data_IF_784492674946
#
_entry.id   IF_784492674946
#
_cell.length_a   1.000
_cell.length_b   1.000
_cell.length_c   1.000
_cell.angle_alpha   90.00
_cell.angle_beta   90.00
_cell.angle_gamma   90.00
#
_symmetry.space_group_name_H-M   'P 1'
#
loop_
_entity.id
_entity.type
_entity.pdbx_description
1 polymer ?
#
# COMPACT_ATOMS: atom_id res chain seq x y z
N UNK A 1 40.50 -6.56 -28.09
CA UNK A 1 40.05 -7.74 -28.13
C UNK A 1 38.57 -7.70 -27.42
N UNK A 2 37.98 -8.74 -28.61
CA UNK A 2 36.59 -8.56 -28.80
C UNK A 2 35.38 -8.59 -27.57
N UNK A 3 34.28 -7.86 -27.23
CA UNK A 3 33.71 -8.02 -26.30
C UNK A 3 32.46 -9.86 -26.12
N UNK A 4 32.42 -10.39 -25.15
CA UNK A 4 31.86 -11.27 -25.03
C UNK A 4 30.30 -10.42 -25.22
N UNK A 5 29.86 -11.08 -25.69
CA UNK A 5 27.95 -10.76 -26.08
C UNK A 5 27.07 -11.15 -24.77
N UNK A 6 26.39 -9.68 -24.36
CA UNK A 6 25.60 -10.21 -23.60
C UNK A 6 24.96 -11.21 -23.74
N UNK A 7 24.35 -12.44 -22.46
CA UNK A 7 23.16 -13.31 -22.65
C UNK A 7 22.01 -12.33 -22.56
N UNK A 8 20.82 -12.88 -23.23
CA UNK A 8 19.89 -12.18 -23.74
C UNK A 8 18.98 -11.94 -22.04
N UNK A 9 19.43 -12.79 -20.90
CA UNK A 9 18.58 -12.37 -19.45
C UNK A 9 19.00 -10.86 -18.73
N UNK A 10 20.21 -10.67 -19.46
CA UNK A 10 21.07 -9.22 -19.18
C UNK A 10 20.93 -8.27 -19.79
N UNK A 11 19.51 -8.16 -20.88
CA UNK A 11 19.24 -7.32 -21.59
C UNK A 11 18.20 -6.83 -20.69
N UNK A 12 18.57 -4.97 -20.55
CA UNK A 12 16.91 -4.46 -19.90
C UNK A 12 15.55 -4.69 -21.03
N UNK A 13 14.81 -4.59 -20.34
CA UNK A 13 13.38 -4.78 -20.59
C UNK A 13 13.15 -3.86 -22.00
N UNK A 14 12.78 -4.25 -23.02
CA UNK A 14 12.66 -3.32 -24.25
C UNK A 14 11.77 -2.04 -23.56
N UNK A 15 10.66 -1.84 -23.29
CA UNK A 15 9.72 -0.71 -22.86
C UNK A 15 10.58 0.01 -22.03
N UNK A 16 11.56 -0.01 -20.92
CA UNK A 16 12.33 0.76 -20.27
C UNK A 16 13.51 1.45 -20.81
N UNK A 17 13.46 0.46 -22.11
CA UNK A 17 14.97 1.09 -22.83
C UNK A 17 13.97 2.38 -23.77
N UNK A 18 12.88 2.11 -24.47
CA UNK A 18 12.33 3.04 -25.48
C UNK A 18 11.72 4.28 -24.21
N UNK A 19 12.25 4.30 -23.28
CA UNK A 19 11.57 5.45 -21.88
C UNK A 19 9.85 5.43 -21.44
N UNK A 20 9.41 3.61 -22.16
CA UNK A 20 7.95 3.64 -21.73
C UNK A 20 7.71 3.12 -20.47
N UNK A 21 6.91 3.88 -20.01
CA UNK A 21 6.73 3.52 -18.00
C UNK A 21 6.00 2.19 -18.49
N UNK A 22 5.85 1.35 -17.29
CA UNK A 22 4.91 0.42 -16.98
C UNK A 22 3.67 0.76 -16.94
N UNK A 23 2.83 0.16 -17.27
CA UNK A 23 1.37 0.31 -17.72
C UNK A 23 0.58 -0.85 -16.15
N UNK A 24 -0.11 0.07 -15.14
CA UNK A 24 -0.32 -0.79 -14.18
C UNK A 24 -2.06 -0.27 -14.32
N UNK A 25 -2.73 -1.20 -13.28
CA UNK A 25 -4.41 -0.47 -13.28
C UNK A 25 -4.35 -0.43 -11.99
N UNK A 26 -4.73 1.19 -12.08
CA UNK A 26 -5.36 2.16 -10.59
C UNK A 26 -6.12 1.01 -10.03
N UNK A 27 -6.30 1.71 -8.44
CA UNK A 27 -7.43 0.36 -7.44
C UNK A 27 -8.44 0.86 -8.44
N UNK A 28 -9.37 1.75 -9.49
CA UNK A 28 -10.33 1.90 -9.84
C UNK A 28 -10.79 0.76 -10.68
N UNK A 29 -9.44 0.71 -11.44
CA UNK A 29 -9.83 0.02 -13.04
C UNK A 29 -9.33 -1.47 -12.10
N UNK A 30 -8.92 -1.84 -10.86
CA UNK A 30 -8.81 -3.16 -9.94
C UNK A 30 -10.20 -3.24 -9.82
N UNK A 31 -10.88 -2.08 -8.98
CA UNK A 31 -12.68 -2.61 -8.63
C UNK A 31 -12.84 -2.78 -9.70
N UNK A 32 -13.22 -2.57 -11.04
CA UNK A 32 -13.97 -2.81 -12.06
C UNK A 32 -13.55 -4.19 -12.61
N UNK A 33 -12.40 -4.95 -12.41
CA UNK A 33 -11.85 -5.94 -13.09
C UNK A 33 -12.69 -6.96 -11.94
N UNK A 34 -11.97 -6.89 -10.58
CA UNK A 34 -13.35 -7.52 -9.20
C UNK A 34 -14.57 -7.64 -9.62
N UNK A 35 -15.43 -6.88 -10.23
CA UNK A 35 -17.28 -6.78 -10.24
C UNK A 35 -17.24 -7.45 -10.99
N UNK A 36 -16.49 -7.58 -12.23
CA UNK A 36 -16.78 -8.60 -13.48
C UNK A 36 -16.42 -9.77 -13.21
N UNK A 37 -15.64 -10.07 -12.86
CA UNK A 37 -14.90 -11.58 -11.85
C UNK A 37 -16.27 -12.12 -10.82
N UNK A 38 -17.19 -11.28 -10.29
CA UNK A 38 -17.95 -11.06 -9.44
C UNK A 38 -19.27 -11.64 -10.17
N UNK A 39 -19.56 -11.05 -11.02
CA UNK A 39 -20.56 -11.16 -11.94
C UNK A 39 -20.64 -12.25 -12.56
N UNK A 40 -19.27 -12.75 -13.01
CA UNK A 40 -18.80 -14.34 -13.59
C UNK A 40 -19.10 -15.18 -12.72
N UNK A 41 -19.15 -15.26 -11.54
CA UNK A 41 -19.30 -15.95 -10.72
C UNK A 41 -17.88 -16.15 -9.71
N UNK A 42 -17.03 -15.94 -9.98
CA UNK A 42 -15.61 -15.68 -9.92
C UNK A 42 -15.18 -14.89 -8.60
N UNK A 43 -14.02 -15.82 -7.26
CA UNK A 43 -13.70 -14.99 -6.49
C UNK A 43 -12.94 -13.85 -6.81
N UNK A 44 -11.95 -13.78 -7.81
CA UNK A 44 -10.97 -13.45 -8.36
C UNK A 44 -10.82 -13.04 -9.91
N UNK A 45 -10.14 -11.92 -10.59
CA UNK A 45 -10.40 -11.36 -11.39
C UNK A 45 -9.12 -11.99 -12.12
N UNK A 46 -9.03 -12.76 -13.20
CA UNK A 46 -8.68 -13.54 -14.07
C UNK A 46 -7.90 -12.55 -15.55
N UNK A 47 -6.86 -13.03 -16.42
CA UNK A 47 -6.48 -12.23 -17.50
C UNK A 47 -7.40 -11.61 -18.29
N UNK A 48 -8.46 -12.16 -18.31
CA UNK A 48 -9.34 -11.59 -19.32
C UNK A 48 -10.44 -10.13 -18.83
N UNK A 49 -10.58 -10.58 -17.16
CA UNK A 49 -11.33 -9.62 -16.93
C UNK A 49 -10.37 -7.84 -16.43
N UNK A 50 -9.08 -8.37 -16.88
CA UNK A 50 -7.96 -7.63 -16.49
C UNK A 50 -7.95 -7.14 -17.89
N UNK A 51 -7.83 -7.48 -18.78
CA UNK A 51 -7.60 -7.09 -20.45
C UNK A 51 -8.79 -6.60 -20.55
N UNK A 52 -9.63 -6.65 -20.42
CA UNK A 52 -10.83 -5.81 -20.52
C UNK A 52 -11.25 -4.55 -20.32
N UNK A 53 -10.75 -4.36 -19.02
CA UNK A 53 -9.84 -3.00 -18.07
C UNK A 53 -9.07 -2.08 -18.84
N UNK A 54 -7.91 -3.13 -19.32
CA UNK A 54 -6.92 -2.00 -19.99
C UNK A 54 -7.31 -1.72 -21.29
N UNK A 55 -8.21 -2.52 -22.12
CA UNK A 55 -8.26 -2.20 -23.41
C UNK A 55 -9.07 -0.84 -23.07
N UNK A 56 -10.36 -0.46 -22.38
CA UNK A 56 -11.08 0.58 -21.77
C UNK A 56 -10.43 1.47 -21.59
N UNK A 57 -9.21 1.67 -20.97
CA UNK A 57 -8.09 2.48 -20.88
C UNK A 57 -7.50 2.80 -21.96
N UNK A 58 -7.04 2.07 -22.84
CA UNK A 58 -6.26 2.22 -23.85
C UNK A 58 -7.47 3.03 -25.19
N UNK A 59 -8.77 2.68 -25.05
CA UNK A 59 -9.78 3.09 -25.89
C UNK A 59 -9.76 4.67 -25.60
N UNK A 60 -9.73 5.23 -24.28
CA UNK A 60 -10.36 5.97 -23.14
C UNK A 60 -9.03 7.54 -23.82
N UNK A 61 -7.98 6.87 -23.61
CA UNK A 61 -6.80 7.95 -23.89
C UNK A 61 -7.05 8.51 -25.57
N UNK A 62 -7.37 7.10 -26.68
CA UNK A 62 -7.21 7.39 -27.74
C UNK A 62 -8.68 8.36 -28.30
N UNK A 63 -9.60 7.99 -27.84
CA UNK A 63 -10.76 9.03 -27.79
C UNK A 63 -10.23 10.53 -27.26
N UNK A 64 -9.84 10.50 -26.19
CA UNK A 64 -9.41 12.17 -25.90
C UNK A 64 -8.63 12.68 -26.19
N UNK A 65 -7.62 12.35 -27.15
CA UNK A 65 -6.50 12.33 -27.85
C UNK A 65 -7.55 13.17 -29.34
N UNK A 66 -8.07 12.39 -29.77
CA UNK A 66 -8.80 12.65 -30.79
C UNK A 66 -9.60 13.84 -30.52
N UNK A 67 -10.52 14.19 -29.33
CA UNK A 67 -11.48 15.51 -29.46
C UNK A 67 -10.23 16.77 -29.06
N UNK A 68 -8.89 16.48 -28.22
CA UNK A 68 -8.26 18.09 -28.29
C UNK A 68 -7.90 18.10 -29.13
N UNK A 69 -7.35 16.96 -30.54
CA UNK A 69 -6.96 17.54 -32.06
C UNK A 69 -8.09 18.06 -32.65
N UNK A 70 -9.26 17.72 -32.35
CA UNK A 70 -10.21 18.23 -33.02
C UNK A 70 -10.96 20.22 -32.53
N UNK A 71 -10.26 20.19 -31.35
CA UNK A 71 -10.74 21.58 -30.12
C UNK A 71 -9.43 22.64 -31.19
N UNK A 72 -7.76 21.99 -31.76
CA UNK A 72 -7.15 23.00 -31.85
C UNK A 72 -7.56 23.28 -33.41
N UNK A 73 -8.30 22.74 -34.26
CA UNK A 73 -8.44 23.09 -35.74
C UNK A 73 -9.58 24.23 -35.99
N UNK A 74 -10.34 24.34 -35.06
CA UNK A 74 -11.54 25.07 -34.68
C UNK A 74 -11.40 26.88 -34.61
N UNK A 75 -10.26 27.10 -34.15
CA UNK A 75 -9.42 28.16 -33.95
C UNK A 75 -8.37 29.09 -34.40
N UNK A 76 -8.43 28.53 -35.92
CA UNK A 76 -7.68 29.62 -36.89
C UNK A 76 -8.72 29.69 -38.45
N UNK A 77 -9.88 30.03 -37.67
CA UNK A 77 -10.95 30.65 -39.39
C UNK A 77 -11.92 31.58 -38.78
N UNK A 78 -11.26 32.77 -38.30
CA UNK A 78 -12.33 34.15 -37.79
C UNK A 78 -11.72 35.16 -38.29
N UNK A 79 -12.18 35.40 -40.23
CA UNK A 79 -11.64 36.76 -40.37
C UNK A 79 -12.60 37.01 -41.45
N UNK A 80 -13.88 38.08 -41.46
CA UNK A 80 -14.90 38.39 -42.63
C UNK A 80 -16.06 38.04 -42.65
N UNK A 81 -17.32 38.14 -42.76
CA UNK A 81 -17.58 39.85 -43.02
C UNK A 81 -19.11 39.33 -43.38
N UNK A 82 -19.97 40.56 -42.61
CA UNK A 82 -21.17 40.90 -43.29
C UNK A 82 -22.48 40.09 -43.00
N UNK A 83 -23.32 40.88 -42.61
CA UNK A 83 -24.94 41.32 -42.90
C UNK A 83 -25.57 40.52 -43.67
N UNK A 84 -26.78 39.83 -42.91
CA UNK A 84 -28.24 40.08 -43.50
C UNK A 84 -29.49 39.45 -42.88
N UNK A 85 -30.97 40.09 -42.88
CA UNK A 85 -32.39 40.03 -42.46
C UNK A 85 -32.97 38.89 -43.00
N UNK A 86 -33.71 37.92 -42.00
CA UNK A 86 -34.88 37.55 -42.11
C UNK A 86 -35.06 36.51 -42.66
N UNK A 87 -36.14 35.39 -42.05
CA UNK A 87 -37.42 35.53 -42.23
C UNK A 87 -38.18 34.29 -41.32
N UNK A 88 -39.27 34.44 -40.96
CA UNK A 88 -39.89 33.30 -39.95
C UNK A 88 -40.51 32.54 -40.87
N UNK A 89 -40.80 31.59 -40.36
CA UNK A 89 -42.22 30.64 -40.21
C UNK A 89 -42.34 30.03 -38.76
N UNK A 90 -43.73 30.02 -38.42
CA UNK A 90 -44.54 30.03 -37.20
C UNK A 90 -44.52 27.78 -37.24
N UNK A 91 -44.65 27.36 -36.13
CA UNK A 91 -45.92 26.95 -35.32
C UNK A 91 -45.66 26.40 -33.30
N UNK A 92 -46.50 26.91 -33.18
CA UNK A 92 -46.83 26.90 -31.22
C UNK A 92 -47.45 25.16 -31.75
N UNK A 93 -47.06 24.46 -30.26
CA UNK A 93 -48.36 23.94 -29.99
C UNK A 93 -47.60 24.22 -28.32
N UNK A 94 -48.15 24.05 -27.13
CA UNK A 94 -47.78 23.47 -25.59
C UNK A 94 -48.05 22.49 -25.52
N UNK A 95 -47.42 21.77 -24.79
CA UNK A 95 -47.57 21.92 -23.11
C UNK A 95 -46.68 21.38 -22.02
N UNK A 96 -46.59 22.10 -21.08
CA UNK A 96 -46.08 21.68 -19.47
C UNK A 96 -45.42 20.08 -19.39
N UNK A 97 -44.57 19.64 -19.17
CA UNK A 97 -43.79 18.86 -18.16
C UNK A 97 -42.80 19.53 -17.64
N UNK A 98 -43.02 20.12 -15.88
CA UNK A 98 -42.27 20.28 -15.15
C UNK A 98 -40.78 19.59 -14.66
N UNK A 99 -39.84 20.13 -15.48
CA UNK A 99 -38.58 19.38 -14.91
C UNK A 99 -37.93 20.39 -14.14
N UNK A 100 -38.64 19.78 -12.96
CA UNK A 100 -37.66 20.60 -11.44
C UNK A 100 -36.34 20.39 -11.35
N UNK A 101 -35.67 21.90 -11.01
CA UNK A 101 -34.46 22.32 -11.34
C UNK A 101 -33.53 21.47 -10.06
N UNK A 102 -32.73 20.80 -10.32
CA UNK A 102 -32.17 19.81 -9.31
C UNK A 102 -30.51 20.83 -9.40
N UNK A 103 -30.85 21.81 -8.32
CA UNK A 103 -29.64 22.17 -8.28
C UNK A 103 -28.41 21.54 -8.30
N UNK A 104 -27.37 21.52 -9.53
CA UNK A 104 -26.01 20.31 -9.58
C UNK A 104 -24.93 20.56 -8.39
N UNK A 105 -24.81 19.89 -7.76
CA UNK A 105 -24.02 20.01 -6.85
C UNK A 105 -22.75 19.97 -7.09
N UNK A 106 -21.44 21.36 -7.26
CA UNK A 106 -20.14 20.88 -7.56
C UNK A 106 -19.58 19.86 -7.23
N UNK A 107 -18.68 19.32 -7.99
CA UNK A 107 -17.97 17.75 -7.97
C UNK A 107 -17.26 18.37 -6.93
N UNK A 108 -17.26 17.50 -5.48
CA UNK A 108 -16.11 17.48 -4.17
C UNK A 108 -15.02 17.19 -4.66
N UNK A 109 -14.06 18.44 -4.89
CA UNK A 109 -13.04 17.91 -4.79
C UNK A 109 -12.39 16.38 -3.94
N UNK A 110 -11.85 15.73 -4.85
CA UNK A 110 -11.46 14.52 -4.00
C UNK A 110 -10.22 14.73 -3.12
N UNK A 111 -10.68 15.40 -1.96
CA UNK A 111 -10.13 15.47 -0.49
C UNK A 111 -8.48 14.40 -0.67
N UNK A 112 -7.61 14.94 -0.60
CA UNK A 112 -6.32 14.26 -0.32
C UNK A 112 -6.56 13.21 0.86
N UNK A 113 -6.42 12.25 1.48
CA UNK A 113 -6.85 11.79 2.31
C UNK A 113 -5.98 11.34 3.93
N UNK A 114 -6.30 12.63 4.74
CA UNK A 114 -6.28 13.47 5.63
C UNK A 114 -4.67 11.94 6.76
N UNK A 115 -3.99 11.73 6.15
CA UNK A 115 -3.34 10.59 6.15
C UNK A 115 -2.53 10.53 7.80
N UNK A 116 -2.71 11.70 8.59
CA UNK A 116 -1.60 12.06 9.76
C UNK A 116 -2.59 11.77 11.03
N UNK A 117 -3.42 11.80 11.34
CA UNK A 117 -4.50 11.39 12.61
C UNK A 117 -3.97 10.11 12.39
N UNK A 118 -4.55 9.13 12.21
CA UNK A 118 -5.03 7.59 12.51
C UNK A 118 -3.83 7.27 12.54
N UNK A 119 -2.80 7.22 11.86
CA UNK A 119 -1.46 6.48 12.19
C UNK A 119 -0.91 6.63 13.23
N UNK A 120 -1.16 8.13 13.98
CA UNK A 120 -1.02 8.12 15.62
C UNK A 120 -1.65 7.00 16.57
N UNK A 121 -3.19 6.97 15.80
CA UNK A 121 -3.57 6.09 17.21
C UNK A 121 -3.84 4.90 16.34
N UNK A 122 -2.52 4.00 16.14
CA UNK A 122 -2.23 2.56 14.99
C UNK A 122 -0.81 2.46 16.57
N UNK A 123 -0.22 3.49 16.54
CA UNK A 123 1.57 3.58 17.20
C UNK A 123 1.26 4.03 18.63
N UNK A 124 2.06 2.88 19.26
CA UNK A 124 1.79 3.23 20.47
C UNK A 124 3.14 4.20 21.09
N UNK A 125 2.49 5.32 21.92
CA UNK A 125 3.64 6.50 22.07
C UNK A 125 4.58 5.48 22.93
N UNK A 126 4.00 4.49 23.81
CA UNK A 126 5.69 3.65 24.46
C UNK A 126 6.11 2.80 23.64
N UNK A 127 5.63 2.21 22.92
CA UNK A 127 6.54 1.14 22.22
C UNK A 127 5.58 0.26 21.50
N UNK A 128 5.98 0.07 20.03
CA UNK A 128 5.17 -1.38 18.49
C UNK A 128 3.90 -0.76 18.64
N UNK A 129 2.52 -1.30 18.18
CA UNK A 129 1.19 -1.19 17.92
C UNK A 129 0.41 -0.73 18.81
N UNK A 130 -0.40 -0.33 18.35
CA UNK A 130 -1.95 -0.51 19.54
C UNK A 130 -2.69 -1.56 18.65
N UNK A 131 -3.54 -2.11 19.95
CA UNK A 131 -4.81 -3.30 18.88
C UNK A 131 -5.67 -2.56 18.19
N UNK A 132 -5.41 -1.22 18.04
CA UNK A 132 -6.43 -0.60 16.69
C UNK A 132 -5.52 -0.88 15.98
N UNK A 133 -4.38 -0.40 15.95
CA UNK A 133 -2.75 -0.55 14.79
C UNK A 133 -2.28 -2.16 14.29
N UNK A 134 -2.86 -3.37 15.08
CA UNK A 134 -2.75 -4.33 14.33
C UNK A 134 -3.73 -4.54 13.90
N UNK A 135 -5.24 -4.44 14.12
CA UNK A 135 -6.12 -4.62 13.52
C UNK A 135 -6.44 -4.41 11.54
N UNK A 136 -6.23 -2.20 12.40
CA UNK A 136 -5.69 -1.92 10.41
C UNK A 136 -4.55 -2.46 9.94
N UNK A 137 -3.39 -3.00 10.41
CA UNK A 137 -3.13 -3.41 9.73
C UNK A 137 -3.34 -5.10 8.96
N UNK A 138 -4.17 -5.91 10.00
CA UNK A 138 -4.83 -7.33 9.80
C UNK A 138 -5.68 -6.54 8.01
N UNK A 139 -6.42 -5.55 8.18
CA UNK A 139 -7.16 -5.44 7.71
C UNK A 139 -6.49 -4.56 5.94
N UNK A 140 -5.25 -3.78 6.01
CA UNK A 140 -4.68 -4.08 5.06
C UNK A 140 -3.95 -5.31 4.46
N UNK A 141 -3.18 -5.55 5.06
CA UNK A 141 -2.01 -6.32 4.91
C UNK A 141 -2.28 -8.23 4.70
N UNK A 142 -3.55 -8.38 5.46
CA UNK A 142 -4.17 -9.56 5.58
C UNK A 142 -3.88 -10.13 7.27
N UNK A 143 -2.47 -9.82 7.41
CA UNK A 143 -2.01 -11.18 8.52
C UNK A 143 -2.61 -10.14 9.69
N UNK A 144 -2.48 -11.49 10.76
CA UNK A 144 -2.74 -11.12 11.92
C UNK A 144 -1.57 -10.90 13.17
N UNK A 145 -1.07 -9.73 13.29
CA UNK A 145 -0.26 -9.72 14.38
C UNK A 145 -0.95 -9.72 15.52
N UNK A 146 0.40 -10.61 16.23
CA UNK A 146 0.20 -11.20 17.58
C UNK A 146 1.10 -10.30 18.00
N UNK A 147 0.59 -9.71 19.88
CA UNK A 147 1.07 -8.84 20.79
C UNK A 147 2.13 -9.60 20.61
N UNK A 148 3.53 -8.44 21.15
CA UNK A 148 4.71 -9.10 21.93
C UNK A 148 4.55 -9.85 23.19
N UNK A 149 5.48 -10.40 23.34
CA UNK A 149 5.55 -11.36 24.70
C UNK A 149 6.08 -10.97 25.36
N UNK A 150 4.99 -10.42 26.66
CA UNK A 150 5.51 -9.88 27.77
C UNK A 150 5.55 -10.87 29.92
N UNK A 151 5.66 -11.95 28.84
CA UNK A 151 5.11 -13.29 29.91
C UNK A 151 6.91 -12.96 30.56
N UNK A 152 6.91 -13.52 31.70
CA UNK A 152 8.22 -13.83 32.67
C UNK A 152 8.72 -14.85 31.76
N UNK A 153 10.16 -15.57 32.05
CA UNK A 153 10.73 -16.46 31.66
C UNK A 153 9.65 -18.02 31.79
N UNK A 154 9.69 -18.03 33.16
CA UNK A 154 9.19 -19.33 33.76
C UNK A 154 7.83 -19.75 33.00
N UNK A 155 7.00 -18.92 32.45
CA UNK A 155 5.31 -18.78 31.99
C UNK A 155 5.31 -18.98 30.68
N UNK A 156 6.65 -18.37 29.64
CA UNK A 156 6.97 -18.43 28.53
C UNK A 156 6.34 -19.70 27.95
N UNK A 157 5.43 -20.52 27.01
CA UNK A 157 5.33 -21.83 26.16
C UNK A 157 6.88 -21.70 25.19
N UNK A 158 7.03 -22.45 24.72
CA UNK A 158 8.02 -22.63 23.95
C UNK A 158 7.96 -21.77 22.67
N UNK A 159 6.86 -21.78 21.85
CA UNK A 159 6.98 -20.63 21.09
C UNK A 159 6.61 -19.41 21.32
N UNK A 160 6.22 -18.77 22.43
CA UNK A 160 6.35 -17.57 23.43
C UNK A 160 8.46 -17.10 23.13
N UNK A 161 8.58 -18.53 23.53
CA UNK A 161 10.42 -18.35 23.64
C UNK A 161 11.26 -17.91 22.80
N UNK A 162 10.45 -18.73 21.41
CA UNK A 162 11.07 -18.77 19.83
C UNK A 162 10.91 -17.04 19.88
N UNK A 163 9.48 -16.75 19.50
CA UNK A 163 9.11 -15.42 19.06
C UNK A 163 9.81 -14.10 19.39
N UNK A 164 10.20 -14.46 21.04
CA UNK A 164 10.65 -13.15 21.70
C UNK A 164 11.94 -13.59 21.48
N UNK A 165 12.88 -14.01 21.55
CA UNK A 165 14.10 -15.12 21.08
C UNK A 165 14.35 -14.26 19.71
N UNK A 166 13.72 -14.28 18.74
CA UNK A 166 13.89 -14.13 17.57
C UNK A 166 13.93 -12.99 17.40
N UNK A 167 12.81 -11.86 17.99
CA UNK A 167 12.44 -10.29 17.71
C UNK A 167 13.55 -10.10 18.47
N UNK A 168 14.44 -10.39 19.84
CA UNK A 168 15.19 -9.75 20.20
C UNK A 168 16.79 -9.50 19.87
N UNK A 169 16.95 -10.95 19.26
CA UNK A 169 18.27 -11.15 18.23
C UNK A 169 18.02 -10.23 16.80
N UNK A 170 17.15 -10.03 16.59
CA UNK A 170 17.03 -9.52 14.90
C UNK A 170 16.97 -7.76 15.18
N UNK A 171 16.29 -7.12 16.24
CA UNK A 171 16.62 -6.41 16.79
C UNK A 171 17.08 -5.27 17.19
N UNK A 172 18.01 -6.06 18.07
CA UNK A 172 19.35 -5.53 18.89
C UNK A 172 20.59 -6.62 18.88
N UNK A 173 20.29 -8.03 18.19
CA UNK A 173 21.67 -8.08 17.59
C UNK A 173 22.23 -7.96 16.33
N UNK A 174 21.43 -7.01 15.27
CA UNK A 174 22.44 -6.29 14.53
C UNK A 174 23.26 -5.91 14.21
N UNK A 175 24.38 -5.66 13.73
CA UNK A 175 25.38 -4.80 13.56
C UNK A 175 25.68 -3.87 12.12
N UNK A 176 25.51 -2.71 12.06
CA UNK A 176 25.44 -1.98 12.83
C UNK A 176 24.16 -1.42 13.80
N UNK A 177 23.99 -1.48 15.14
CA UNK A 177 22.91 -0.84 15.61
C UNK A 177 22.19 0.41 15.42
N UNK A 178 20.55 0.69 15.16
CA UNK A 178 20.44 2.28 14.61
C UNK A 178 20.44 2.93 16.20
N UNK A 179 20.60 4.02 15.83
CA UNK A 179 20.67 4.79 17.17
C UNK A 179 19.15 4.54 18.28
N UNK A 180 19.74 4.52 19.53
CA UNK A 180 18.62 4.10 20.84
C UNK A 180 18.52 5.51 21.43
N UNK A 181 18.80 6.93 21.32
CA UNK A 181 18.57 7.52 21.84
C UNK A 181 18.50 8.85 20.66
N UNK A 182 17.78 9.53 20.44
CA UNK A 182 17.43 10.85 19.53
C UNK A 182 17.89 12.05 19.88
N UNK A 183 18.60 13.00 19.67
CA UNK A 183 19.37 14.19 19.95
C UNK A 183 18.76 14.96 20.95
N UNK A 184 17.81 14.74 21.28
CA UNK A 184 17.01 15.53 22.62
C UNK A 184 17.37 14.33 23.44
N UNK A 185 18.10 13.08 23.31
CA UNK A 185 18.41 12.30 24.58
C UNK A 185 16.94 11.60 24.62
N UNK A 186 15.84 11.26 24.13
CA UNK A 186 14.76 10.87 23.73
C UNK A 186 15.27 9.34 23.71
N UNK A 187 14.56 8.12 24.27
CA UNK A 187 14.51 6.49 23.33
C UNK A 187 13.77 7.31 21.78
N UNK A 188 14.31 6.28 21.11
CA UNK A 188 13.76 6.14 19.86
C UNK A 188 12.99 5.46 19.28
N UNK A 189 11.83 5.16 18.68
CA UNK A 189 11.16 4.24 18.44
C UNK A 189 11.59 2.93 18.37
N UNK A 190 12.87 2.55 18.12
CA UNK A 190 13.69 1.33 18.21
C UNK A 190 13.48 0.82 19.64
N UNK A 191 14.42 1.80 20.34
CA UNK A 191 14.33 1.75 21.31
C UNK A 191 13.32 1.52 22.26
N UNK A 192 12.21 2.01 22.06
CA UNK A 192 10.38 2.10 22.68
C UNK A 192 9.83 0.58 22.34
N UNK A 193 10.49 -0.18 21.36
CA UNK A 193 9.95 -1.05 21.01
C UNK A 193 9.80 -2.66 22.04
N UNK A 194 11.09 -2.13 22.81
CA UNK A 194 11.62 -3.05 23.50
C UNK A 194 10.34 -3.52 24.77
N UNK A 195 9.59 -2.22 25.58
CA UNK A 195 8.78 -2.34 25.96
C UNK A 195 7.55 -2.69 25.98
N UNK A 196 7.34 -3.06 24.45
CA UNK A 196 6.10 -3.83 23.76
C UNK A 196 5.97 -5.04 24.17
N UNK A 197 7.82 -6.22 24.39
CA UNK A 197 7.84 -6.95 24.56
C UNK A 197 8.33 -7.30 26.11
N UNK A 198 8.12 -6.31 26.72
CA UNK A 198 8.33 -6.79 28.57
C UNK A 198 9.81 -6.42 28.61
N UNK A 199 10.48 -5.73 27.63
CA UNK A 199 12.08 -5.59 28.26
C UNK A 199 12.29 -4.04 28.15
N UNK A 200 12.76 -3.93 29.40
CA UNK A 200 13.35 -2.21 29.49
C UNK A 200 13.68 -1.84 28.74
N UNK A 201 13.63 -0.19 27.98
CA UNK A 201 13.85 0.64 27.11
C UNK A 201 15.37 0.67 27.24
N UNK A 202 16.07 0.55 26.11
CA UNK A 202 17.88 0.43 26.19
C UNK A 202 17.98 2.00 25.64
N UNK A 203 18.64 2.26 26.81
CA UNK A 203 19.32 3.53 25.93
C UNK A 203 20.83 3.71 25.56
N UNK A 204 21.52 2.69 25.60
CA UNK A 204 23.01 2.83 25.21
C UNK A 204 23.04 0.79 24.38
N UNK A 205 24.07 0.93 23.92
CA UNK A 205 24.50 -0.39 22.60
C UNK A 205 24.64 -1.75 23.85
N UNK A 206 25.37 -1.18 25.11
CA UNK A 206 25.19 -2.41 25.94
C UNK A 206 24.23 -3.02 26.20
N UNK A 207 23.10 -2.03 26.92
CA UNK A 207 21.63 -2.14 27.19
C UNK A 207 20.88 -3.12 26.11
N UNK A 208 20.99 -2.69 24.82
CA UNK A 208 20.64 -3.45 23.61
C UNK A 208 21.12 -4.93 23.62
N UNK A 209 22.34 -4.92 23.39
CA UNK A 209 22.85 -6.02 23.79
C UNK A 209 22.57 -7.09 24.67
N UNK A 210 22.58 -6.48 26.15
CA UNK A 210 21.87 -7.55 27.00
C UNK A 210 20.40 -8.13 26.54
N UNK A 211 19.64 -7.25 25.98
CA UNK A 211 18.38 -7.90 25.20
C UNK A 211 18.48 -9.17 24.35
N UNK A 212 19.30 -8.78 23.39
CA UNK A 212 20.15 -9.31 22.08
C UNK A 212 20.58 -10.98 22.85
N UNK A 213 21.41 -10.99 23.71
CA UNK A 213 22.11 -12.11 24.56
C UNK A 213 20.66 -13.07 25.46
N UNK A 214 19.49 -11.85 25.97
CA UNK A 214 18.79 -12.59 26.27
C UNK A 214 17.80 -13.45 25.84
N UNK A 215 17.58 -13.24 24.12
CA UNK A 215 17.01 -13.40 23.11
C UNK A 215 18.13 -14.74 22.54
N UNK A 216 19.01 -14.79 22.51
CA UNK A 216 20.10 -16.34 22.49
C UNK A 216 19.51 -17.38 23.29
N UNK A 217 19.83 -16.75 24.59
CA UNK A 217 19.53 -17.76 25.67
C UNK A 217 17.72 -18.29 25.27
N UNK A 218 17.07 -17.35 25.08
CA UNK A 218 15.50 -18.21 25.30
C UNK A 218 15.43 -19.15 23.75
N UNK A 219 16.24 -18.46 22.48
CA UNK A 219 16.49 -19.79 21.17
C UNK A 219 17.10 -20.62 21.75
N UNK A 220 18.41 -20.60 22.09
CA UNK A 220 19.14 -22.37 22.69
C UNK A 220 17.89 -22.41 23.87
N UNK A 221 17.10 -22.24 24.92
CA UNK A 221 16.43 -23.24 25.25
C UNK A 221 15.04 -23.63 24.46
N UNK A 222 14.65 -23.39 23.34
CA UNK A 222 13.46 -23.70 22.53
C UNK A 222 14.40 -24.73 21.78
N UNK A 223 15.31 -24.49 21.17
CA UNK A 223 15.72 -25.82 20.73
C UNK A 223 16.19 -26.89 21.20
N UNK A 224 16.52 -26.83 22.18
CA UNK A 224 17.00 -27.56 23.31
C UNK A 224 15.56 -28.78 23.78
N UNK A 225 14.38 -27.90 23.83
CA UNK A 225 13.29 -28.57 24.43
C UNK A 225 12.54 -28.55 22.72
N UNK A 226 13.14 -28.72 21.71
CA UNK A 226 12.78 -28.93 20.36
C UNK A 226 12.87 -30.88 19.95
N UNK A 227 14.36 -30.37 20.76
CA UNK A 227 15.21 -32.29 20.29
C UNK A 227 14.87 -32.80 21.09
N UNK A 228 14.47 -32.61 22.49
CA UNK A 228 14.07 -33.05 23.61
C UNK A 228 12.34 -33.83 23.17
N UNK A 229 11.52 -33.25 22.88
CA UNK A 229 10.11 -33.52 21.90
C UNK A 229 10.49 -34.28 20.92
N UNK A 230 11.09 -35.59 20.76
CA UNK A 230 10.74 -36.41 20.05
C UNK A 230 9.72 -36.76 18.56
N UNK A 231 9.80 -36.04 17.38
CA UNK A 231 8.72 -36.42 16.69
C UNK A 231 7.95 -37.33 16.58
N UNK A 232 6.77 -37.29 17.45
CA UNK A 232 5.66 -38.68 17.12
C UNK A 232 5.32 -38.81 15.95
N UNK A 233 5.39 -39.10 15.27
CA UNK A 233 5.15 -39.78 13.56
C UNK A 233 5.68 -39.16 12.79
N UNK A 234 6.68 -39.69 11.92
CA UNK A 234 6.69 -39.79 10.33
C UNK A 234 6.28 -40.97 9.85
#
# INVERSE_FOLDING_TARGET
MARKPRAPWSKANPRKRAGKASTHLTSAEKATAKARARRAGRRYPNLVDNMSVAAKKARKTRTSGRKRSAQARTKTATTKKATTKKAATKRRAASSAKKRSAKRAAPRSQAKPRKTAGRKREKDPRGGLTAAGRRAFAERDGAQLRPGVTKAMSEMTPQDMRRKGSWAVRFYGRDPLPPLVDAKGRPTRLALSAHAWGEPVPRTVAAARKIAAKGERLLARYHRLKEKTPSRGG
#
